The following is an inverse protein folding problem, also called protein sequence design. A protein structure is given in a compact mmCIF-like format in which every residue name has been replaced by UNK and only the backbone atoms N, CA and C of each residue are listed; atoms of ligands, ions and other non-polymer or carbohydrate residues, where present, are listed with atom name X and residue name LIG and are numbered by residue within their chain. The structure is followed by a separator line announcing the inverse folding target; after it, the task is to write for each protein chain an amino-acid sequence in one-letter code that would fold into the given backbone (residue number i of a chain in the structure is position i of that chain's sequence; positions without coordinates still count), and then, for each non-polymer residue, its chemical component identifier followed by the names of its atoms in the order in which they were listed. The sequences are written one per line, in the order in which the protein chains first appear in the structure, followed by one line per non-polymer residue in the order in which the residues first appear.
data_IF_354220171197
#
_entry.id   IF_354220171197
#
_cell.length_a   1.000
_cell.length_b   1.000
_cell.length_c   1.000
_cell.angle_alpha   90.00
_cell.angle_beta   90.00
_cell.angle_gamma   90.00
#
_symmetry.space_group_name_H-M   'P 1'
#
loop_
_entity.id
_entity.type
_entity.pdbx_description
1 polymer ?
#
# COMPACT_ATOMS: atom_id res chain seq x y z
N UNK A 1 1.01 38.22 -1.95
CA UNK A 1 -0.27 37.98 -1.41
C UNK A 1 -0.03 36.49 -2.53
N UNK A 2 0.18 35.78 -2.59
CA UNK A 2 0.38 34.66 -3.40
C UNK A 2 -0.57 33.46 -2.70
N UNK A 3 -1.26 33.23 -3.14
CA UNK A 3 -2.46 31.86 -2.55
C UNK A 3 -2.12 30.20 -3.02
N UNK A 4 -1.20 29.84 -2.21
CA UNK A 4 -0.77 28.48 -2.34
C UNK A 4 -1.95 27.59 -2.40
N UNK A 5 -2.24 27.44 -3.28
CA UNK A 5 -3.52 26.58 -3.95
C UNK A 5 -2.79 25.00 -3.56
N UNK A 6 -3.71 24.87 -1.94
CA UNK A 6 -3.45 23.37 -1.46
C UNK A 6 -4.38 22.24 -2.52
N UNK A 7 -3.39 21.23 -3.19
CA UNK A 7 -3.32 20.65 -3.94
C UNK A 7 -4.40 19.51 -3.07
N UNK A 8 -5.52 19.75 -3.59
CA UNK A 8 -7.09 18.77 -3.39
C UNK A 8 -6.98 17.74 -3.65
N UNK A 9 -5.91 16.59 -2.80
CA UNK A 9 -6.08 15.22 -2.86
C UNK A 9 -5.59 15.31 -1.71
N UNK A 10 -6.01 15.18 -0.15
CA UNK A 10 -5.94 14.96 0.81
C UNK A 10 -7.50 13.89 0.59
N UNK A 11 -7.40 13.10 -0.02
CA UNK A 11 -8.55 11.88 -0.40
C UNK A 11 -8.97 11.22 0.73
N UNK A 12 -9.68 11.16 1.11
CA UNK A 12 -10.81 10.72 2.42
C UNK A 12 -9.70 8.75 2.70
N UNK A 13 -8.38 9.13 3.00
CA UNK A 13 -7.57 7.97 3.28
C UNK A 13 -8.47 6.58 4.18
N UNK A 14 -8.86 5.79 3.50
CA UNK A 14 -9.43 4.51 3.86
C UNK A 14 -8.36 3.76 5.10
N UNK A 15 -9.42 3.75 6.07
CA UNK A 15 -8.95 2.97 7.61
C UNK A 15 -7.98 1.89 7.42
N UNK A 16 -8.44 1.03 6.29
CA UNK A 16 -7.41 0.19 5.93
C UNK A 16 -6.36 0.35 4.79
N UNK A 17 -5.97 1.57 4.89
CA UNK A 17 -4.94 2.03 4.17
C UNK A 17 -3.63 2.51 4.36
N UNK A 18 -2.31 1.99 4.15
CA UNK A 18 -1.08 2.38 5.01
C UNK A 18 -0.40 2.81 3.37
N UNK A 19 -0.39 4.32 3.07
CA UNK A 19 1.01 4.86 2.41
C UNK A 19 2.22 4.92 2.79
N UNK A 20 2.92 4.64 2.54
CA UNK A 20 4.44 4.49 2.38
C UNK A 20 5.07 5.64 2.12
N UNK A 21 5.93 6.38 2.58
CA UNK A 21 6.75 7.81 1.95
C UNK A 21 7.82 7.89 2.27
N UNK A 22 8.99 8.46 1.62
CA UNK A 22 10.27 8.66 1.03
C UNK A 22 10.44 8.87 2.84
N UNK A 23 10.02 9.64 3.23
CA UNK A 23 10.69 10.25 4.90
C UNK A 23 10.19 9.67 5.89
N UNK A 24 8.94 9.05 5.75
CA UNK A 24 8.36 8.53 6.99
C UNK A 24 9.24 7.08 7.85
N UNK A 25 9.24 7.09 9.25
CA UNK A 25 9.93 5.71 9.50
C UNK A 25 9.54 4.45 9.65
N UNK A 26 9.93 3.25 9.20
CA UNK A 26 9.63 2.00 8.99
C UNK A 26 8.59 1.50 10.13
N UNK A 27 8.88 1.66 11.43
CA UNK A 27 8.59 1.59 12.51
C UNK A 27 7.10 2.06 12.68
N UNK A 28 6.96 3.05 12.12
CA UNK A 28 5.26 3.44 12.77
C UNK A 28 4.31 2.95 11.08
N UNK A 29 5.12 2.56 10.45
CA UNK A 29 3.95 2.17 9.32
C UNK A 29 3.62 0.33 9.57
N UNK A 30 4.51 -0.15 10.68
CA UNK A 30 4.29 -1.65 10.66
C UNK A 30 3.72 -1.43 12.22
N UNK A 31 4.10 -0.30 13.00
CA UNK A 31 3.16 -0.28 14.56
C UNK A 31 1.78 0.26 13.80
N UNK A 32 1.34 0.99 13.15
CA UNK A 32 0.10 1.01 12.24
C UNK A 32 -0.40 -0.33 11.69
N UNK A 33 -0.36 -0.79 10.11
CA UNK A 33 -0.90 -2.02 10.07
C UNK A 33 -1.24 -3.14 10.86
N UNK A 34 0.26 -3.34 12.00
CA UNK A 34 -0.01 -3.93 13.12
C UNK A 34 -1.49 -3.44 14.18
N UNK A 35 -1.44 -2.43 14.36
CA UNK A 35 -2.50 -2.21 14.82
C UNK A 35 -4.47 -2.65 14.46
N UNK A 36 -4.29 -1.78 12.69
CA UNK A 36 -5.51 -2.39 12.37
C UNK A 36 -5.78 -3.96 11.98
N UNK A 37 -4.66 -4.62 11.67
CA UNK A 37 -4.77 -6.37 11.72
C UNK A 37 -5.29 -7.07 12.91
N UNK A 38 -4.47 -6.48 14.32
CA UNK A 38 -4.53 -7.45 15.59
C UNK A 38 -5.79 -6.68 16.72
N UNK A 39 -5.43 -5.20 16.53
CA UNK A 39 -6.54 -4.42 17.42
C UNK A 39 -7.75 -4.45 16.82
N UNK A 40 -7.68 -3.92 15.62
CA UNK A 40 -9.15 -3.51 15.19
C UNK A 40 -9.51 -4.73 14.06
N UNK A 41 -8.84 -5.93 13.90
CA UNK A 41 -9.40 -7.04 13.52
C UNK A 41 -9.62 -6.79 11.77
N UNK A 42 -9.19 -5.84 11.40
CA UNK A 42 -9.46 -5.91 9.90
C UNK A 42 -8.60 -6.73 9.04
N UNK A 43 -9.25 -7.58 8.29
CA UNK A 43 -8.80 -8.56 7.41
C UNK A 43 -7.96 -8.79 6.61
N UNK A 44 -8.60 -7.42 5.86
CA UNK A 44 -7.50 -6.74 4.61
C UNK A 44 -7.29 -5.07 4.70
N UNK A 45 -5.80 -5.15 4.38
CA UNK A 45 -5.04 -3.39 4.60
C UNK A 45 -4.85 -3.55 2.92
N UNK A 46 -3.98 -2.19 2.66
CA UNK A 46 -3.72 -1.96 1.89
C UNK A 46 -2.46 -1.36 1.94
N UNK A 47 -1.03 -1.40 1.18
CA UNK A 47 -0.04 -0.57 1.45
C UNK A 47 0.27 -0.02 0.10
N UNK A 48 0.64 1.38 0.14
CA UNK A 48 1.02 1.96 -1.31
C UNK A 48 2.23 3.16 -1.27
N UNK A 49 3.03 3.10 -2.36
CA UNK A 49 4.14 3.49 -2.29
C UNK A 49 4.54 4.29 -4.04
N UNK A 50 4.99 5.10 -3.92
CA UNK A 50 5.61 5.76 -5.47
C UNK A 50 6.90 5.93 -5.40
N UNK A 51 7.37 5.93 -6.27
CA UNK A 51 9.11 6.28 -6.49
C UNK A 51 10.09 5.59 -6.09
N UNK A 52 10.75 6.71 -5.17
CA UNK A 52 12.03 6.38 -3.68
C UNK A 52 11.38 5.31 -2.95
N UNK A 53 9.94 5.38 -2.48
CA UNK A 53 8.86 4.92 -1.56
C UNK A 53 8.94 3.29 -1.68
N UNK A 54 8.93 2.58 -2.92
CA UNK A 54 8.98 1.44 -3.52
C UNK A 54 9.46 0.71 -2.60
N UNK A 55 10.54 0.63 -2.57
CA UNK A 55 11.98 -0.50 -1.84
C UNK A 55 11.12 -0.50 -0.30
N UNK A 56 11.00 0.69 0.29
CA UNK A 56 10.51 1.16 1.80
C UNK A 56 9.46 0.07 2.22
N UNK A 57 8.51 0.15 1.00
CA UNK A 57 7.27 -0.32 0.97
C UNK A 57 6.82 -2.07 1.28
N UNK A 58 7.88 -2.39 -0.06
CA UNK A 58 8.47 -3.73 0.54
C UNK A 58 9.02 -4.40 1.36
N UNK A 59 10.03 -3.60 1.83
CA UNK A 59 10.77 -3.84 3.18
C UNK A 59 9.35 -3.88 4.49
N UNK A 60 8.46 -2.95 4.84
CA UNK A 60 7.45 -3.34 5.32
C UNK A 60 6.41 -4.09 5.24
N UNK A 61 6.03 -4.76 4.01
CA UNK A 61 5.69 -5.65 3.83
C UNK A 61 6.21 -6.92 4.35
N UNK A 62 7.20 -7.05 3.77
CA UNK A 62 8.07 -8.66 4.10
C UNK A 62 8.27 -8.71 5.67
N UNK A 63 8.35 -7.59 6.71
CA UNK A 63 8.29 -7.42 8.31
C UNK A 63 6.90 -7.64 8.68
N UNK A 64 5.62 -7.02 8.08
CA UNK A 64 4.81 -7.50 8.60
C UNK A 64 4.61 -9.21 8.35
N UNK A 65 4.59 -9.67 7.24
CA UNK A 65 4.43 -11.07 7.18
C UNK A 65 5.18 -12.06 7.86
N UNK A 66 5.89 -11.78 8.76
CA UNK A 66 7.41 -12.24 9.84
C UNK A 66 6.22 -11.86 10.81
N UNK A 67 5.78 -10.64 11.15
CA UNK A 67 4.78 -10.64 12.75
C UNK A 67 3.53 -11.39 12.46
N UNK A 68 2.68 -11.32 11.39
CA UNK A 68 1.39 -11.57 11.22
C UNK A 68 1.34 -12.38 10.17
N UNK A 69 1.68 -14.16 10.99
CA UNK A 69 1.68 -15.14 9.78
C UNK A 69 -0.23 -15.44 9.34
N UNK A 70 0.14 -16.41 8.31
CA UNK A 70 -0.78 -16.53 7.00
C UNK A 70 -1.66 -14.99 6.47
N UNK A 71 -1.33 -14.36 6.28
CA UNK A 71 -1.29 -13.26 5.17
C UNK A 71 -1.03 -13.81 3.53
N UNK A 72 -1.96 -13.37 2.65
CA UNK A 72 -2.48 -14.00 1.28
C UNK A 72 -1.86 -12.22 1.17
N UNK A 73 -1.07 -12.24 -0.29
CA UNK A 73 -1.03 -11.34 -0.61
C UNK A 73 -1.12 -11.10 -2.26
N UNK A 74 -1.33 -9.45 -2.57
CA UNK A 74 -1.49 -9.46 -4.17
C UNK A 74 -0.87 -8.26 -4.09
N UNK A 75 -0.03 -8.39 -5.51
CA UNK A 75 0.57 -6.91 -5.65
C UNK A 75 0.19 -5.84 -6.92
N UNK A 76 -0.36 -5.28 -6.91
CA UNK A 76 -0.73 -4.02 -7.93
C UNK A 76 -0.16 -3.42 -8.27
N UNK A 77 0.45 -3.38 -9.73
CA UNK A 77 0.86 -2.07 -10.15
C UNK A 77 0.46 -1.41 -11.10
N UNK A 78 -0.43 -0.33 -10.51
CA UNK A 78 -1.48 0.56 -11.62
C UNK A 78 -0.75 0.74 -12.60
N UNK A 79 -1.48 0.49 -13.78
CA UNK A 79 -1.69 0.85 -15.07
C UNK A 79 -1.90 2.03 -15.16
N UNK A 80 -1.21 3.37 -15.03
CA UNK A 80 -1.49 4.31 -15.39
C UNK A 80 -1.63 4.87 -17.12
N UNK A 81 -2.93 4.36 -17.59
CA UNK A 81 -3.26 4.76 -19.08
C UNK A 81 -3.64 5.83 -18.85
N UNK A 82 -4.25 6.54 -18.11
CA UNK A 82 -5.11 7.89 -18.06
C UNK A 82 -3.90 8.99 -17.09
N UNK A 83 -3.14 9.62 -17.76
CA UNK A 83 -2.65 10.72 -16.94
C UNK A 83 -3.80 12.17 -16.93
N UNK A 84 -3.44 12.75 -16.14
CA UNK A 84 -3.75 14.24 -16.03
C UNK A 84 -2.88 14.95 -14.69
N UNK A 85 -1.19 15.22 -15.26
CA UNK A 85 -0.58 15.95 -14.57
C UNK A 85 -0.54 17.03 -15.22
N UNK A 86 -1.11 18.07 -14.59
CA UNK A 86 -0.49 19.54 -15.41
C UNK A 86 0.89 19.73 -15.65
N UNK A 87 1.17 20.14 -16.99
CA UNK A 87 2.21 20.93 -17.50
C UNK A 87 3.99 19.54 -17.05
N UNK A 88 3.70 19.11 -16.30
CA UNK A 88 4.85 18.24 -16.66
C UNK A 88 4.81 16.56 -16.00
N UNK A 89 4.59 15.63 -16.82
CA UNK A 89 5.08 14.08 -16.94
C UNK A 89 5.89 13.72 -16.54
N UNK A 90 6.06 13.90 -15.44
CA UNK A 90 7.30 12.86 -14.43
C UNK A 90 6.56 11.16 -14.32
N UNK A 91 6.97 10.48 -15.22
CA UNK A 91 6.44 9.18 -15.28
C UNK A 91 6.80 8.60 -13.71
N UNK A 92 6.04 8.07 -12.80
CA UNK A 92 6.56 7.79 -11.45
C UNK A 92 5.97 6.64 -11.34
N UNK A 93 7.04 5.31 -10.96
CA UNK A 93 6.43 3.90 -10.57
C UNK A 93 5.79 3.96 -9.72
N UNK A 94 4.66 3.20 -9.41
CA UNK A 94 3.82 3.15 -7.98
C UNK A 94 3.44 1.52 -7.85
N UNK A 95 3.42 1.29 -6.69
CA UNK A 95 3.41 -0.37 -6.32
C UNK A 95 1.99 -0.02 -5.09
N UNK A 96 1.06 -1.06 -5.27
CA UNK A 96 0.28 -1.07 -4.40
C UNK A 96 0.49 -2.79 -3.51
N UNK A 97 -0.06 -2.98 -2.61
CA UNK A 97 0.42 -4.14 -1.91
C UNK A 97 -0.88 -4.73 -1.54
N UNK A 98 -1.31 -5.75 -1.64
CA UNK A 98 -2.72 -5.69 -0.46
C UNK A 98 -2.24 -7.31 0.34
N UNK A 99 -2.45 -7.02 1.78
CA UNK A 99 -2.41 -8.29 2.58
C UNK A 99 -3.84 -9.12 3.38
N UNK A 100 -3.99 -9.93 3.06
CA UNK A 100 -5.16 -10.26 3.80
C UNK A 100 -5.24 -11.81 4.33
N UNK A 101 -5.92 -11.56 5.43
CA UNK A 101 -6.44 -13.18 6.14
C UNK A 101 -7.04 -14.45 5.37
N UNK A 102 -7.69 -13.64 4.66
CA UNK A 102 -8.45 -14.57 3.70
C UNK A 102 -8.12 -14.80 2.31
N UNK A 103 -7.77 -15.99 1.83
CA UNK A 103 -7.91 -16.18 0.13
C UNK A 103 -9.10 -15.21 -0.74
N UNK A 104 -10.35 -15.39 0.25
CA UNK A 104 -11.55 -15.01 -0.76
C UNK A 104 -11.66 -13.71 -0.95
N UNK A 105 -11.09 -12.71 -0.53
CA UNK A 105 -11.49 -10.89 -0.69
C UNK A 105 -9.85 -10.89 -1.82
N UNK A 106 -10.39 -10.35 -3.25
CA UNK A 106 -9.88 -9.35 -4.36
C UNK A 106 -8.63 -9.42 -4.73
N UNK A 107 -8.31 -9.25 -5.49
CA UNK A 107 -8.86 -8.84 -7.02
C UNK A 107 -9.78 -10.31 -7.47
N UNK A 108 -10.62 -9.77 -7.51
CA UNK A 108 -11.51 -10.99 -8.69
C UNK A 108 -11.28 -10.36 -10.20
N UNK A 109 -10.07 -9.78 -10.94
CA UNK A 109 -9.58 -9.48 -12.16
C UNK A 109 -8.16 -9.72 -12.04
N UNK A 110 -7.71 -10.33 -13.34
CA UNK A 110 -6.77 -10.87 -13.52
C UNK A 110 -5.51 -11.55 -12.33
N UNK A 111 -5.90 -13.01 -12.40
CA UNK A 111 -4.96 -13.63 -11.45
C UNK A 111 -3.27 -13.63 -11.08
N UNK A 112 -2.93 -12.66 -11.84
CA UNK A 112 -1.48 -11.93 -11.96
C UNK A 112 -1.05 -11.01 -10.16
N UNK A 113 0.19 -11.63 -10.00
CA UNK A 113 0.28 -10.90 -8.40
C UNK A 113 0.14 -11.45 -6.98
N UNK A 114 -0.92 -12.65 -7.57
CA UNK A 114 -0.88 -12.90 -6.24
C UNK A 114 0.67 -14.06 -5.53
N UNK A 115 0.55 -13.93 -4.28
CA UNK A 115 1.35 -14.60 -3.60
C UNK A 115 0.87 -15.85 -2.14
N UNK A 116 0.65 -16.48 -2.39
CA UNK A 116 0.52 -17.77 -1.01
C UNK A 116 1.17 -17.02 0.09
N UNK A 117 0.47 -17.60 1.84
CA UNK A 117 1.43 -17.06 2.96
C UNK A 117 2.31 -17.88 3.07
N UNK A 118 3.29 -16.88 3.89
CA UNK A 118 5.14 -17.88 3.85
C UNK A 118 4.89 -19.30 4.91
N UNK A 119 5.32 -20.44 4.71
CA UNK A 119 5.26 -21.19 5.59
C UNK A 119 6.56 -20.69 6.31
N UNK A 120 6.24 -20.96 7.76
CA UNK A 120 7.21 -20.82 8.98
C UNK A 120 7.68 -22.18 9.31
#
# INVERSE_FOLDING_TARGET
MEVAIRSEEEGQREENEVRITTSGKVHNYLRYATTLLNEKKINTIKLSAAGSAINKCISVVEILKRQVPQLHQWNLVPSNKNGLYGTSSRHVSCLSVVLSRSSNIYPQTDEHGYQAPQSQ
#
